data_IF_557430271872
#
_entry.id   IF_557430271872
#
_cell.length_a   1.000
_cell.length_b   1.000
_cell.length_c   1.000
_cell.angle_alpha   90.00
_cell.angle_beta   90.00
_cell.angle_gamma   90.00
#
_symmetry.space_group_name_H-M   'P 1'
#
loop_
_entity.id
_entity.type
_entity.pdbx_description
1 polymer ?
#
# COMPACT_ATOMS: atom_id res chain seq x y z
N UNK A 1 12.25 -5.54 -2.41
CA UNK A 1 12.04 -4.31 -2.46
C UNK A 1 11.40 -3.72 -1.56
N UNK A 2 10.67 -4.16 -0.55
CA UNK A 2 9.15 -3.31 0.08
C UNK A 2 10.70 -2.76 2.07
N UNK A 3 11.35 -3.29 1.97
CA UNK A 3 12.43 -3.42 3.02
C UNK A 3 13.13 -2.25 2.66
N UNK A 4 13.85 -2.29 1.32
CA UNK A 4 14.20 -1.24 0.95
C UNK A 4 14.02 0.02 1.10
N UNK A 5 13.15 0.42 0.57
CA UNK A 5 11.87 1.68 0.37
C UNK A 5 11.28 2.37 2.19
N UNK A 6 11.43 1.42 2.89
CA UNK A 6 11.06 1.47 4.02
C UNK A 6 12.23 1.57 4.96
N UNK A 7 13.37 1.54 4.95
CA UNK A 7 14.47 2.22 5.36
C UNK A 7 14.85 3.64 5.45
N UNK A 8 13.78 4.19 5.59
CA UNK A 8 14.33 5.64 5.46
C UNK A 8 12.96 6.34 5.59
N UNK A 9 13.20 7.98 6.33
CA UNK A 9 11.98 8.76 6.61
C UNK A 9 10.71 8.54 5.15
N UNK A 10 9.66 8.24 5.37
CA UNK A 10 8.57 8.16 4.89
C UNK A 10 7.26 8.55 4.94
N UNK A 11 6.52 8.96 3.76
CA UNK A 11 5.54 8.94 4.26
C UNK A 11 4.49 7.84 3.33
N UNK A 12 3.36 6.84 4.17
CA UNK A 12 2.97 6.09 3.75
C UNK A 12 2.36 6.14 2.17
N UNK A 13 1.67 7.06 1.71
CA UNK A 13 1.20 7.31 0.37
C UNK A 13 2.44 7.37 -0.69
N UNK A 14 3.69 8.03 -0.18
CA UNK A 14 4.70 7.91 -1.16
C UNK A 14 5.02 6.45 -1.03
N UNK A 15 5.52 6.00 -0.26
CA UNK A 15 6.17 4.60 -0.29
C UNK A 15 5.24 3.42 -0.81
N UNK A 16 3.95 3.16 -0.76
CA UNK A 16 3.14 2.73 -1.22
C UNK A 16 3.21 2.75 -2.83
N UNK A 17 3.41 3.94 -3.53
CA UNK A 17 3.50 4.37 -4.80
C UNK A 17 4.86 3.58 -5.53
N UNK A 18 5.80 4.25 -4.66
CA UNK A 18 7.54 3.82 -4.90
C UNK A 18 7.85 2.42 -5.17
N UNK A 19 7.17 1.70 -4.05
CA UNK A 19 6.59 -0.11 -4.27
C UNK A 19 6.42 -0.38 -5.41
N UNK A 20 4.83 0.32 -5.95
CA UNK A 20 4.53 -0.62 -7.00
C UNK A 20 5.11 0.38 -8.30
N UNK A 21 5.22 1.25 -8.80
CA UNK A 21 6.12 1.68 -9.37
C UNK A 21 7.50 0.80 -9.69
N UNK A 22 8.16 0.70 -8.81
CA UNK A 22 9.38 -0.42 -8.94
C UNK A 22 9.18 -1.56 -9.55
N UNK A 23 8.32 -2.45 -8.74
CA UNK A 23 8.03 -3.68 -9.14
C UNK A 23 7.45 -3.25 -10.51
N UNK A 24 6.50 -2.50 -11.03
CA UNK A 24 5.64 -1.87 -12.18
C UNK A 24 7.26 -2.11 -13.57
N UNK A 25 8.05 -1.35 -13.41
CA UNK A 25 8.99 -0.93 -14.16
C UNK A 25 10.32 -2.32 -14.16
N UNK A 26 10.36 -2.75 -13.16
CA UNK A 26 11.24 -3.85 -13.26
C UNK A 26 10.87 -5.11 -13.87
N UNK A 27 9.27 -5.61 -13.79
CA UNK A 27 8.94 -6.74 -13.99
C UNK A 27 8.15 -6.98 -15.37
N UNK A 28 7.97 -5.06 -15.68
CA UNK A 28 6.81 -5.53 -16.95
C UNK A 28 5.61 -6.01 -16.93
N UNK A 29 4.94 -5.77 -15.95
CA UNK A 29 3.62 -6.91 -15.80
C UNK A 29 2.68 -6.25 -16.76
N UNK A 30 1.70 -7.15 -16.40
CA UNK A 30 0.17 -6.67 -17.37
C UNK A 30 -0.63 -5.45 -16.71
N UNK A 31 0.26 -5.73 -15.17
CA UNK A 31 -0.67 -4.89 -13.44
C UNK A 31 0.00 -5.48 -12.06
N UNK A 32 -0.02 -4.07 -11.23
CA UNK A 32 0.46 -4.22 -9.75
C UNK A 32 -0.64 -3.88 -8.97
N UNK A 33 -1.11 -4.29 -8.14
CA UNK A 33 -1.72 -3.98 -6.81
C UNK A 33 -0.54 -4.03 -5.29
N UNK A 34 -0.57 -2.86 -4.60
CA UNK A 34 0.28 -2.78 -3.64
C UNK A 34 -1.29 -2.30 -2.63
N UNK A 35 -1.24 -2.46 -1.20
CA UNK A 35 -1.75 -2.22 -0.27
C UNK A 35 -0.77 -2.29 0.67
N UNK A 36 -0.89 -1.38 1.94
CA UNK A 36 0.05 -1.19 2.81
C UNK A 36 -1.08 -0.48 4.00
N UNK A 37 -0.82 -1.51 4.89
CA UNK A 37 -1.74 -1.22 6.25
C UNK A 37 -0.60 -0.88 7.56
N UNK A 38 -0.87 0.31 8.02
CA UNK A 38 0.05 0.52 9.55
C UNK A 38 -0.43 0.77 10.54
N UNK A 39 0.00 1.13 11.54
CA UNK A 39 -0.12 1.88 12.88
C UNK A 39 1.12 3.21 12.90
N UNK A 40 0.84 4.07 13.10
CA UNK A 40 1.73 5.83 13.40
C UNK A 40 1.97 5.81 14.64
N UNK A 41 2.86 5.18 15.14
CA UNK A 41 3.87 5.43 16.83
C UNK A 41 3.43 6.90 16.91
N UNK A 42 4.01 8.19 16.04
CA UNK A 42 3.98 9.13 15.98
C UNK A 42 2.14 9.16 16.41
N UNK A 43 1.18 9.01 16.19
CA UNK A 43 -0.55 9.38 16.52
C UNK A 43 -0.91 8.78 17.47
N UNK A 44 -0.03 7.39 17.61
CA UNK A 44 -0.59 6.79 19.45
C UNK A 44 0.38 6.98 20.13
N UNK A 45 1.44 7.31 20.57
CA UNK A 45 2.16 7.84 21.44
C UNK A 45 1.94 9.16 21.94
N UNK A 46 1.87 10.43 20.96
CA UNK A 46 2.10 11.80 20.58
C UNK A 46 0.91 12.09 20.22
N UNK A 47 0.21 13.77 20.27
CA UNK A 47 -0.63 14.10 20.28
C UNK A 47 -1.74 13.71 20.59
N UNK A 48 -2.64 13.42 19.52
CA UNK A 48 -3.80 12.84 19.20
C UNK A 48 -4.29 11.47 20.42
N UNK A 49 -3.35 10.88 20.25
CA UNK A 49 -3.04 9.24 21.28
C UNK A 49 -4.34 8.99 20.81
N UNK A 50 -4.43 8.63 19.72
CA UNK A 50 -5.42 7.46 19.17
C UNK A 50 -5.17 5.85 19.01
N UNK A 51 -4.70 5.33 20.02
CA UNK A 51 -4.15 3.77 19.49
C UNK A 51 -5.06 3.03 18.95
N UNK A 52 -4.52 2.18 18.23
CA UNK A 52 -5.69 0.85 16.99
C UNK A 52 -5.60 1.60 15.61
N UNK A 53 -5.45 3.48 15.67
CA UNK A 53 -5.50 3.68 14.38
C UNK A 53 -4.65 2.81 13.41
N UNK A 54 -5.57 2.54 12.15
CA UNK A 54 -4.59 1.74 11.34
C UNK A 54 -4.65 2.70 10.07
N UNK A 55 -3.73 2.79 9.57
CA UNK A 55 -3.86 3.89 8.04
C UNK A 55 -3.57 2.91 6.98
N UNK A 56 -4.71 2.59 5.98
CA UNK A 56 -4.16 1.77 4.76
C UNK A 56 -4.47 2.69 3.62
N UNK A 57 -3.54 2.16 2.91
CA UNK A 57 -2.83 2.83 1.56
C UNK A 57 -3.00 1.91 0.65
N UNK A 58 -3.12 2.51 -0.83
CA UNK A 58 -3.20 1.69 -1.82
C UNK A 58 -2.68 2.24 -3.11
N UNK A 59 -1.72 1.25 -4.42
CA UNK A 59 -1.38 1.95 -5.13
C UNK A 59 -1.54 1.12 -6.49
N UNK A 60 -2.23 1.37 -7.34
CA UNK A 60 -2.79 -0.01 -8.53
C UNK A 60 -2.31 0.51 -10.23
N UNK A 61 -1.36 -0.32 -11.16
CA UNK A 61 -0.91 -0.18 -12.05
C UNK A 61 -1.21 -0.73 -13.16
N UNK A 62 -1.45 -0.39 -14.79
CA UNK A 62 -1.75 -1.68 -15.59
C UNK A 62 -3.17 -2.21 -15.58
N UNK A 63 -3.68 -3.30 -15.62
CA UNK A 63 -4.76 -3.93 -15.55
C UNK A 63 -5.77 -4.09 -14.07
N UNK A 64 -4.79 -3.63 -12.94
CA UNK A 64 -5.61 -3.63 -11.98
C UNK A 64 -6.37 -1.35 -11.90
N UNK A 65 -5.55 -0.85 -12.87
CA UNK A 65 -6.13 0.24 -12.70
C UNK A 65 -7.13 0.63 -13.95
N UNK A 66 -6.91 -0.21 -15.08
CA UNK A 66 -8.13 -0.24 -16.42
C UNK A 66 -9.23 -1.30 -16.13
N UNK A 67 -9.08 -2.33 -15.07
CA UNK A 67 -10.05 -3.27 -14.88
C UNK A 67 -10.68 -3.27 -13.49
N UNK A 68 -12.10 -2.17 -13.48
CA UNK A 68 -12.28 -2.28 -11.97
C UNK A 68 -12.73 -3.77 -11.33
N UNK A 69 -13.46 -4.48 -12.33
CA UNK A 69 -13.33 -6.05 -11.61
C UNK A 69 -12.46 -7.26 -10.76
N UNK A 70 -10.94 -6.73 -12.24
CA UNK A 70 -10.14 -7.15 -11.34
C UNK A 70 -9.89 -6.78 -9.91
N UNK A 71 -9.52 -5.32 -9.83
CA UNK A 71 -9.55 -4.50 -8.88
C UNK A 71 -10.60 -5.16 -7.16
N UNK A 72 -11.60 -4.74 -7.71
CA UNK A 72 -12.09 -5.55 -6.65
C UNK A 72 -12.21 -6.64 -6.33
N UNK A 73 -11.82 -7.92 -7.00
CA UNK A 73 -11.83 -9.07 -6.45
C UNK A 73 -10.27 -8.85 -5.54
N UNK A 74 -9.38 -8.59 -6.09
CA UNK A 74 -8.07 -8.32 -5.36
C UNK A 74 -8.19 -8.27 -3.74
N UNK A 75 -9.30 -6.56 -3.62
CA UNK A 75 -9.55 -5.74 -2.52
C UNK A 75 -10.06 -6.68 -1.58
N UNK A 76 -11.45 -7.77 -2.39
CA UNK A 76 -12.02 -8.32 -1.58
C UNK A 76 -11.64 -9.59 -1.11
N UNK A 77 -10.65 -10.20 -1.51
CA UNK A 77 -9.38 -11.57 -1.35
C UNK A 77 -8.71 -11.22 0.09
N UNK A 78 -8.13 -9.44 0.43
CA UNK A 78 -7.62 -9.09 0.95
C UNK A 78 -8.35 -8.51 2.57
N UNK A 79 -9.48 -7.96 2.06
CA UNK A 79 -10.41 -7.51 3.30
C UNK A 79 -11.03 -9.00 3.87
N UNK A 80 -11.11 -10.11 3.52
CA UNK A 80 -11.54 -11.08 4.07
C UNK A 80 -10.29 -12.28 5.32
N UNK A 81 -9.19 -11.47 5.54
CA UNK A 81 -8.03 -11.87 5.49
C UNK A 81 -7.58 -11.48 7.15
N UNK A 82 -9.20 -10.76 7.82
CA UNK A 82 -9.00 -10.85 9.24
C UNK A 82 -9.47 -12.13 9.79
#
# INVERSE_FOLDING_TARGET
VVDIVARRPQLQERMTCQIADAIFAALEPDGVAVVIEAEHLCMMMRGVKKPGTKVVTSAVRGTFRSRTVTRSEFLSLIAGRK
#
